data_IF_995953918771
#
_entry.id   IF_995953918771
#
_cell.length_a   1.000
_cell.length_b   1.000
_cell.length_c   1.000
_cell.angle_alpha   90.00
_cell.angle_beta   90.00
_cell.angle_gamma   90.00
#
_symmetry.space_group_name_H-M   'P 1'
#
loop_
_entity.id
_entity.type
_entity.pdbx_description
1 polymer ?
#
# COMPACT_ATOMS: atom_id res chain seq x y z
N UNK A 1 6.12 8.57 -3.35
CA UNK A 1 4.82 8.42 -2.60
C UNK A 1 4.18 9.71 -3.31
N UNK A 2 3.45 9.71 -3.79
CA UNK A 2 2.42 10.92 -4.39
C UNK A 2 1.43 11.72 -3.28
N UNK A 3 0.82 11.06 -2.87
CA UNK A 3 0.19 11.02 -1.51
C UNK A 3 -0.56 10.22 -0.88
N UNK A 4 -0.71 10.45 0.38
CA UNK A 4 -0.99 9.14 1.42
C UNK A 4 -2.34 9.83 1.96
N UNK A 5 -3.70 8.81 1.97
CA UNK A 5 -5.01 8.67 2.86
C UNK A 5 -4.55 8.14 3.87
N UNK A 6 -5.55 8.66 4.60
CA UNK A 6 -5.75 7.46 5.75
C UNK A 6 -7.19 6.74 5.80
N UNK A 7 -7.38 5.75 5.90
CA UNK A 7 -8.05 4.77 6.34
C UNK A 7 -8.57 4.34 7.64
N UNK A 8 -9.86 3.36 8.20
CA UNK A 8 -10.20 3.12 8.98
C UNK A 8 -9.41 2.38 9.62
N UNK A 9 -8.47 1.26 9.07
CA UNK A 9 -7.99 0.06 9.04
C UNK A 9 -7.12 0.07 8.47
N UNK A 10 -6.07 1.20 8.08
CA UNK A 10 -4.42 1.13 7.43
C UNK A 10 -4.58 2.55 6.60
N UNK A 11 -4.07 2.38 5.71
CA UNK A 11 -3.39 3.81 4.97
C UNK A 11 -3.49 3.11 2.86
N UNK A 12 -4.12 4.22 2.33
CA UNK A 12 -4.08 4.28 1.13
C UNK A 12 -2.41 5.27 0.13
N UNK A 13 -1.71 4.84 -0.47
CA UNK A 13 -1.06 5.24 -0.64
C UNK A 13 -0.58 5.52 -2.55
N UNK A 14 -0.81 6.99 -2.70
CA UNK A 14 -0.73 7.16 -4.37
C UNK A 14 0.12 6.67 -4.83
N UNK A 15 0.64 5.92 -6.02
CA UNK A 15 2.26 5.26 -6.68
C UNK A 15 1.91 6.27 -8.01
N UNK A 16 2.60 6.12 -8.49
CA UNK A 16 2.74 6.09 -9.77
C UNK A 16 1.83 5.46 -10.80
N UNK A 17 1.27 5.74 -12.05
CA UNK A 17 0.50 5.22 -12.74
C UNK A 17 1.04 4.34 -13.94
N UNK A 18 2.29 4.94 -13.97
CA UNK A 18 3.51 3.73 -15.25
C UNK A 18 3.46 2.42 -14.89
N UNK A 19 3.24 1.39 -15.89
CA UNK A 19 3.54 -0.11 -15.74
C UNK A 19 4.77 -0.36 -14.99
N UNK A 20 5.84 0.54 -14.87
CA UNK A 20 7.19 -0.33 -14.06
C UNK A 20 6.79 0.01 -12.98
N UNK A 21 5.99 1.10 -12.55
CA UNK A 21 5.80 1.24 -11.51
C UNK A 21 5.21 0.46 -10.50
N UNK A 22 3.75 0.03 -11.47
CA UNK A 22 2.76 -1.26 -11.16
C UNK A 22 2.75 -2.27 -10.85
N UNK A 23 4.06 -2.89 -11.53
CA UNK A 23 5.25 -4.07 -11.61
C UNK A 23 6.07 -4.22 -10.31
N UNK A 24 6.73 -3.26 -10.24
CA UNK A 24 7.44 -3.02 -8.95
C UNK A 24 6.77 -3.16 -7.68
N UNK A 25 5.44 -2.74 -7.34
CA UNK A 25 4.96 -2.76 -6.31
C UNK A 25 3.87 -4.24 -6.22
N UNK A 26 3.60 -4.85 -7.30
CA UNK A 26 3.32 -5.91 -7.24
C UNK A 26 3.88 -6.91 -6.81
N UNK A 27 4.96 -6.77 -7.05
CA UNK A 27 6.46 -7.70 -6.48
C UNK A 27 6.72 -7.67 -5.67
N UNK A 28 6.76 -6.02 -5.00
CA UNK A 28 7.22 -5.76 -3.51
C UNK A 28 5.76 -6.17 -2.61
N UNK A 29 4.53 -6.53 -3.05
CA UNK A 29 3.74 -7.22 -1.86
C UNK A 29 3.90 -8.57 -1.92
N UNK A 30 4.42 -9.41 -3.30
CA UNK A 30 4.48 -10.90 -3.13
C UNK A 30 5.88 -11.29 -1.92
N UNK A 31 6.76 -10.31 -1.68
CA UNK A 31 7.79 -10.65 -1.09
C UNK A 31 7.78 -9.97 0.50
N UNK A 32 6.84 -8.95 0.68
CA UNK A 32 6.54 -8.63 1.69
C UNK A 32 5.48 -9.09 2.52
N UNK A 33 4.14 -9.90 1.98
CA UNK A 33 3.26 -10.71 2.37
C UNK A 33 3.82 -11.92 3.21
N UNK A 34 5.83 -12.51 2.78
CA UNK A 34 6.29 -13.35 3.79
C UNK A 34 6.83 -13.00 4.91
N UNK A 35 7.11 -11.64 4.99
CA UNK A 35 7.78 -10.80 6.10
C UNK A 35 6.66 -10.65 7.11
N UNK A 36 5.59 -9.77 6.94
CA UNK A 36 4.47 -9.04 7.23
C UNK A 36 3.07 -9.86 6.80
N UNK A 37 3.06 -10.85 7.14
CA UNK A 37 1.53 -12.23 6.99
C UNK A 37 0.71 -11.30 8.19
N UNK A 38 0.74 -10.33 8.39
CA UNK A 38 -0.92 -9.62 9.11
C UNK A 38 -1.06 -8.76 8.45
N UNK A 39 -0.41 -7.89 7.41
CA UNK A 39 -0.50 -6.52 6.41
C UNK A 39 -1.68 -7.46 5.44
N UNK A 40 -3.06 -6.27 5.34
CA UNK A 40 -3.05 -7.04 4.12
C UNK A 40 -3.10 -6.32 2.65
N UNK A 41 -3.07 -6.10 1.09
CA UNK A 41 -1.99 -5.67 0.56
C UNK A 41 -3.10 -5.65 -1.24
N UNK A 42 -3.55 -4.29 -1.02
CA UNK A 42 -4.49 -4.48 -2.57
C UNK A 42 -3.55 -3.14 -3.59
N UNK A 43 -3.61 -3.65 -4.85
CA UNK A 43 -3.45 -2.81 -5.98
C UNK A 43 -4.85 -2.22 -6.13
N UNK A 44 -4.83 -0.85 -6.70
CA UNK A 44 -6.25 -0.33 -7.29
C UNK A 44 -6.06 0.70 -8.35
N UNK A 45 -6.42 -0.12 -9.54
CA UNK A 45 -6.66 0.98 -10.70
C UNK A 45 -7.52 1.66 -10.99
N UNK A 46 -7.79 3.06 -10.69
CA UNK A 46 -9.26 3.16 -11.06
C UNK A 46 -9.26 3.79 -12.43
N UNK A 47 -10.43 3.93 -12.85
CA UNK A 47 -11.24 3.92 -14.20
C UNK A 47 -10.84 4.93 -14.57
N UNK A 48 -10.92 5.31 -15.94
CA UNK A 48 -10.73 6.71 -16.77
C UNK A 48 -9.14 7.20 -16.99
N UNK A 49 -8.11 6.30 -16.82
CA UNK A 49 -6.97 6.73 -16.21
C UNK A 49 -7.09 7.40 -14.92
N UNK A 50 -7.33 7.05 -14.28
CA UNK A 50 -7.79 7.30 -12.61
C UNK A 50 -6.34 7.48 -12.00
N UNK A 51 -5.93 7.64 -10.94
CA UNK A 51 -4.86 7.13 -10.13
C UNK A 51 -4.77 5.47 -9.94
N UNK A 52 -3.47 5.04 -9.45
CA UNK A 52 -2.98 3.92 -8.75
C UNK A 52 -2.97 3.86 -7.03
N UNK A 53 -3.54 3.32 -6.88
CA UNK A 53 -3.83 3.26 -4.82
C UNK A 53 -2.98 1.70 -4.69
N UNK A 54 -2.04 1.94 -4.00
CA UNK A 54 -1.81 0.82 -3.11
C UNK A 54 -2.28 0.59 -1.38
N UNK A 55 -3.25 -0.43 -1.32
CA UNK A 55 -3.72 -0.45 -0.08
C UNK A 55 -2.82 -1.29 0.65
N UNK A 56 -2.73 -0.76 2.12
CA UNK A 56 -1.92 -1.64 3.00
C UNK A 56 -3.30 -1.18 4.27
N UNK A 57 -3.82 -2.42 4.54
CA UNK A 57 -4.38 -2.70 5.70
C UNK A 57 -3.99 -3.81 6.82
N UNK A 58 -4.74 -3.64 7.51
CA UNK A 58 -4.34 -4.97 8.82
C UNK A 58 -5.67 -4.63 9.97
N UNK A 59 -5.01 -5.79 11.00
CA UNK A 59 -6.20 -5.43 12.34
C UNK A 59 -5.85 -4.28 13.36
N UNK A 60 -6.59 -4.22 14.15
CA UNK A 60 -6.29 -2.76 15.18
C UNK A 60 -4.99 -3.09 15.87
N UNK A 61 -4.44 -1.70 15.88
CA UNK A 61 -3.07 -1.53 16.04
C UNK A 61 -1.74 -1.41 14.65
N UNK A 62 -2.53 -1.73 13.27
CA UNK A 62 -1.85 -1.53 12.12
C UNK A 62 -1.07 -0.77 11.84
N UNK A 63 -1.95 0.70 12.32
CA UNK A 63 -1.34 2.13 12.02
C UNK A 63 -0.41 2.61 12.51
N UNK A 64 -0.49 2.26 13.86
CA UNK A 64 0.64 2.01 14.93
C UNK A 64 1.87 1.60 14.53
N UNK A 65 1.70 0.49 14.14
CA UNK A 65 3.23 -0.25 13.74
C UNK A 65 3.69 0.32 12.17
N UNK A 66 2.49 0.30 11.02
CA UNK A 66 3.19 1.67 10.47
C UNK A 66 3.95 2.26 10.61
N UNK A 67 3.28 3.67 10.88
CA UNK A 67 3.88 4.39 11.68
C UNK A 67 5.28 4.66 12.54
N UNK A 68 5.41 3.26 12.82
CA UNK A 68 6.75 2.71 13.59
C UNK A 68 7.73 2.41 12.36
N UNK A 69 7.29 1.81 11.51
CA UNK A 69 8.00 1.17 10.75
C UNK A 69 8.12 2.60 9.45
N UNK A 70 7.88 3.22 8.94
CA UNK A 70 7.84 4.39 8.07
C UNK A 70 9.23 5.24 8.95
N UNK A 71 9.16 5.15 10.51
CA UNK A 71 10.22 6.47 10.74
C UNK A 71 11.94 5.81 10.60
N UNK A 72 12.14 4.58 9.85
CA UNK A 72 13.45 3.82 9.65
C UNK A 72 13.90 3.79 8.08
#
# INVERSE_FOLDING_TARGET
MLEIRELPDGYALRIPSDAASVLAVAEWMTLDRVCCPFLGFALEIEREGGPVWLRLTGRPGVKEFMQQAAGR
#
